data_IF_995691710477
#
_entry.id   IF_995691710477
#
_cell.length_a   1.000
_cell.length_b   1.000
_cell.length_c   1.000
_cell.angle_alpha   90.00
_cell.angle_beta   90.00
_cell.angle_gamma   90.00
#
_symmetry.space_group_name_H-M   'P 1'
#
loop_
_entity.id
_entity.type
_entity.pdbx_description
1 polymer ?
#
# COMPACT_ATOMS: atom_id res chain seq x y z
N UNK A 1 -6.94 -1.58 -23.04
CA UNK A 1 -8.21 -1.13 -21.82
C UNK A 1 -7.79 -0.07 -20.70
N UNK A 2 -7.46 0.35 -20.03
CA UNK A 2 -6.54 1.49 -19.74
C UNK A 2 -6.79 3.05 -20.38
N UNK A 3 -5.85 3.17 -21.31
CA UNK A 3 -5.44 3.85 -22.38
C UNK A 3 -6.65 3.95 -23.03
N UNK A 4 -7.64 2.99 -23.43
CA UNK A 4 -8.56 3.18 -24.76
C UNK A 4 -10.13 3.95 -23.64
N UNK A 5 -9.88 3.44 -22.39
CA UNK A 5 -11.42 3.74 -21.91
C UNK A 5 -10.95 4.98 -20.87
N UNK A 6 -10.07 5.93 -21.28
CA UNK A 6 -9.01 7.30 -20.04
C UNK A 6 -8.37 7.94 -20.61
N UNK A 7 -8.13 9.38 -20.32
CA UNK A 7 -6.91 10.11 -20.45
C UNK A 7 -5.49 9.48 -19.96
N UNK A 8 -5.36 8.32 -19.23
CA UNK A 8 -4.52 8.24 -19.00
C UNK A 8 -3.33 7.50 -20.01
N UNK A 9 -1.98 8.42 -19.84
CA UNK A 9 -1.03 7.73 -21.03
C UNK A 9 0.02 6.77 -20.64
N UNK A 10 0.46 5.81 -21.35
CA UNK A 10 1.33 5.31 -20.65
C UNK A 10 2.95 5.87 -21.98
N UNK A 11 4.20 6.06 -21.21
CA UNK A 11 5.34 6.21 -21.86
C UNK A 11 6.10 5.60 -21.29
N UNK A 12 7.26 4.97 -22.37
CA UNK A 12 8.63 4.52 -21.39
C UNK A 12 10.01 5.21 -22.08
N UNK A 13 10.98 5.50 -21.25
CA UNK A 13 12.31 5.83 -20.78
C UNK A 13 13.22 4.73 -20.26
N UNK A 14 13.77 4.07 -21.09
CA UNK A 14 14.86 3.58 -20.35
C UNK A 14 14.10 2.23 -20.43
N UNK A 15 14.26 1.26 -18.70
CA UNK A 15 13.73 0.64 -18.62
C UNK A 15 12.45 0.60 -17.42
N UNK A 16 11.85 2.31 -17.48
CA UNK A 16 11.00 3.13 -16.23
C UNK A 16 9.84 3.21 -17.38
N UNK A 17 8.16 2.52 -17.32
CA UNK A 17 7.27 3.04 -17.39
C UNK A 17 6.87 4.06 -16.77
N UNK A 18 6.22 5.38 -17.19
CA UNK A 18 5.53 6.60 -16.84
C UNK A 18 3.89 6.30 -17.03
N UNK A 19 3.22 6.62 -15.85
CA UNK A 19 2.15 6.47 -16.28
C UNK A 19 1.30 7.86 -16.34
N UNK A 20 1.30 8.79 -17.49
CA UNK A 20 0.66 9.89 -17.08
C UNK A 20 -1.32 9.94 -16.47
N UNK A 21 -1.04 10.09 -15.31
CA UNK A 21 -2.68 9.93 -14.71
C UNK A 21 -3.12 11.57 -14.23
N UNK A 22 -2.31 12.86 -15.11
CA UNK A 22 -2.95 14.38 -14.13
C UNK A 22 -3.83 14.45 -14.50
N UNK A 23 -4.97 13.76 -15.42
CA UNK A 23 -5.95 14.14 -16.03
C UNK A 23 -6.65 13.06 -16.62
N UNK A 24 -6.70 11.45 -15.88
CA UNK A 24 -7.41 10.32 -15.68
C UNK A 24 -9.23 10.38 -16.85
N UNK A 25 -9.43 10.70 -16.82
CA UNK A 25 -11.47 11.18 -17.37
C UNK A 25 -11.57 9.95 -18.03
N UNK A 26 -12.26 9.08 -17.35
CA UNK A 26 -12.43 7.79 -17.64
C UNK A 26 -13.82 7.69 -18.16
N UNK A 27 -13.95 6.57 -19.08
CA UNK A 27 -14.87 6.68 -19.93
C UNK A 27 -16.45 6.86 -19.03
N UNK A 28 -16.61 6.50 -18.12
CA UNK A 28 -17.31 5.82 -17.05
C UNK A 28 -18.37 4.88 -17.82
N UNK A 29 -18.08 3.81 -18.64
CA UNK A 29 -18.56 2.63 -18.77
C UNK A 29 -17.99 1.16 -18.80
N UNK A 30 -16.65 1.10 -19.26
CA UNK A 30 -15.61 0.13 -19.27
C UNK A 30 -14.77 0.73 -18.19
N UNK A 31 -14.57 1.78 -18.00
CA UNK A 31 -13.61 2.12 -16.64
C UNK A 31 -14.50 3.22 -15.95
N UNK A 32 -14.19 2.81 -14.06
CA UNK A 32 -14.87 4.15 -13.27
C UNK A 32 -13.16 4.47 -12.61
N UNK A 33 -13.41 5.78 -12.57
CA UNK A 33 -12.13 6.07 -11.84
C UNK A 33 -12.97 7.12 -10.30
N UNK A 34 -12.61 6.92 -8.87
CA UNK A 34 -13.22 7.62 -8.14
C UNK A 34 -11.92 8.14 -6.89
N UNK A 35 -12.48 9.11 -6.45
CA UNK A 35 -11.03 9.69 -5.46
C UNK A 35 -11.07 9.30 -4.61
N UNK A 36 -11.60 8.11 -4.14
CA UNK A 36 -11.51 7.35 -2.77
C UNK A 36 -12.05 6.21 -2.81
N UNK A 37 -11.08 5.05 -2.42
CA UNK A 37 -11.03 3.63 -2.72
C UNK A 37 -12.12 3.28 -2.19
N UNK A 38 -12.97 3.41 -1.08
CA UNK A 38 -13.90 2.86 -0.35
C UNK A 38 -15.48 3.08 -1.48
N UNK A 39 -15.32 4.14 -2.15
CA UNK A 39 -16.38 4.31 -3.02
C UNK A 39 -16.83 2.79 -4.03
N UNK A 40 -15.41 2.42 -4.80
CA UNK A 40 -15.30 1.12 -5.35
C UNK A 40 -16.12 0.22 -4.79
N UNK A 41 -15.37 -0.24 -3.61
CA UNK A 41 -15.69 -1.31 -2.85
C UNK A 41 -17.52 -1.70 -2.79
N UNK A 42 -18.11 -0.22 -2.81
CA UNK A 42 -19.70 -0.35 -2.76
C UNK A 42 -20.49 -0.62 -3.85
N UNK A 43 -19.71 -0.58 -5.24
CA UNK A 43 -19.85 -0.45 -6.21
C UNK A 43 -19.82 -1.67 -6.54
N UNK A 44 -18.69 -2.56 -6.35
CA UNK A 44 -18.69 -4.08 -6.68
C UNK A 44 -19.90 -4.81 -5.85
N UNK A 45 -19.80 -4.30 -4.63
CA UNK A 45 -20.99 -4.88 -3.43
C UNK A 45 -22.45 -4.76 -3.96
N UNK A 46 -22.38 -3.60 -4.72
CA UNK A 46 -24.10 -2.84 -5.56
C UNK A 46 -23.97 -4.08 -6.92
N UNK A 47 -22.68 -4.10 -7.42
CA UNK A 47 -22.79 -5.21 -9.10
C UNK A 47 -22.81 -3.97 -9.79
N UNK A 48 -22.54 -2.52 -9.69
CA UNK A 48 -21.86 -1.38 -10.47
C UNK A 48 -20.87 -1.21 -10.78
N UNK A 49 -19.85 -2.22 -10.50
CA UNK A 49 -18.43 -2.63 -11.10
C UNK A 49 -18.32 -3.91 -10.54
N UNK A 50 -17.95 -4.93 -12.12
CA UNK A 50 -17.73 -5.80 -11.73
C UNK A 50 -16.41 -6.39 -11.09
N UNK A 51 -15.11 -5.53 -10.97
CA UNK A 51 -13.74 -6.06 -10.26
C UNK A 51 -13.27 -4.58 -9.80
N UNK A 52 -12.46 -4.04 -8.58
CA UNK A 52 -11.92 -3.22 -8.57
C UNK A 52 -10.15 -3.40 -7.87
N UNK A 53 -9.83 -2.31 -8.16
CA UNK A 53 -8.21 -2.29 -7.65
C UNK A 53 -8.11 -1.50 -5.93
N UNK A 54 -7.79 -3.29 -4.95
CA UNK A 54 -7.92 -2.77 -3.78
C UNK A 54 -6.88 -3.34 -3.25
N UNK A 55 -6.27 -3.09 -1.69
CA UNK A 55 -5.95 -4.09 -1.03
C UNK A 55 -6.47 -5.12 -0.45
N UNK A 56 -5.30 -5.89 -0.32
CA UNK A 56 -6.02 -7.51 0.30
C UNK A 56 -6.79 -7.06 1.64
N UNK A 57 -6.30 -6.18 2.54
CA UNK A 57 -7.12 -6.22 3.94
C UNK A 57 -8.22 -5.91 3.53
N UNK A 58 -8.62 -4.95 2.44
CA UNK A 58 -10.01 -4.20 2.21
C UNK A 58 -10.73 -5.20 1.98
N UNK A 59 -10.58 -6.26 0.75
CA UNK A 59 -10.77 -7.25 0.84
C UNK A 59 -11.68 -8.02 1.65
N UNK A 60 -10.94 -8.35 2.74
CA UNK A 60 -10.86 -9.25 3.83
C UNK A 60 -12.03 -8.79 4.58
N UNK A 61 -11.40 -7.23 4.92
CA UNK A 61 -12.41 -6.54 5.81
C UNK A 61 -13.74 -6.50 5.30
N UNK A 62 -14.07 -6.61 4.32
CA UNK A 62 -15.25 -6.31 3.41
C UNK A 62 -15.95 -7.53 2.99
N UNK A 63 -15.56 -8.59 3.19
CA UNK A 63 -15.72 -9.81 2.74
C UNK A 63 -15.82 -10.35 1.28
N UNK A 64 -14.71 -9.77 0.61
CA UNK A 64 -15.14 -9.60 -1.22
C UNK A 64 -14.27 -10.92 -1.29
N UNK A 65 -14.58 -11.32 -2.16
CA UNK A 65 -14.00 -12.32 -3.21
C UNK A 65 -13.00 -11.49 -3.99
N UNK A 66 -11.31 -11.89 -3.99
CA UNK A 66 -10.21 -11.52 -4.67
C UNK A 66 -9.68 -11.99 -5.48
N UNK A 67 -8.49 -12.18 -6.60
CA UNK A 67 -7.53 -12.90 -7.22
C UNK A 67 -6.40 -12.47 -6.78
N UNK A 68 -5.64 -13.01 -6.02
CA UNK A 68 -4.23 -12.92 -5.66
C UNK A 68 -3.74 -12.23 -6.64
N UNK A 69 -2.26 -11.35 -7.11
CA UNK A 69 -2.04 -11.36 -8.13
C UNK A 69 -0.40 -11.54 -7.45
N UNK A 70 1.02 -11.99 -8.38
CA UNK A 70 2.15 -12.10 -8.00
C UNK A 70 2.65 -11.15 -7.32
N UNK A 71 3.66 -11.92 -6.49
CA UNK A 71 4.55 -10.71 -5.57
C UNK A 71 5.20 -9.66 -6.42
N UNK A 72 5.54 -10.18 -7.97
CA UNK A 72 6.23 -9.64 -8.58
C UNK A 72 5.67 -8.40 -8.92
N UNK A 73 4.22 -7.68 -9.06
CA UNK A 73 3.35 -7.04 -9.27
C UNK A 73 2.53 -6.60 -8.55
N UNK A 74 2.48 -6.85 -7.27
CA UNK A 74 1.57 -6.55 -6.46
C UNK A 74 2.22 -5.52 -5.24
N UNK A 75 3.13 -5.21 -5.60
CA UNK A 75 3.86 -4.70 -4.44
C UNK A 75 3.87 -4.92 -2.83
N UNK A 76 3.74 -6.34 -2.80
CA UNK A 76 3.95 -6.67 -1.40
C UNK A 76 4.98 -6.96 -0.55
N UNK A 77 6.30 -7.28 -1.83
CA UNK A 77 7.38 -7.94 -1.29
C UNK A 77 8.52 -7.01 -1.39
N UNK A 78 9.51 -6.82 -0.54
CA UNK A 78 10.68 -5.83 -0.43
C UNK A 78 11.70 -6.50 -1.56
N UNK A 79 11.59 -7.99 -1.52
CA UNK A 79 12.60 -8.17 -2.38
C UNK A 79 12.52 -8.16 -3.89
N UNK A 80 11.18 -7.68 -4.35
CA UNK A 80 10.92 -6.64 -5.90
C UNK A 80 10.78 -5.75 -5.81
N UNK A 81 11.65 -4.43 -5.10
CA UNK A 81 11.28 -3.27 -4.66
C UNK A 81 12.20 -2.49 -6.26
N UNK A 82 13.49 -3.37 -7.04
CA UNK A 82 13.68 -3.20 -8.04
C UNK A 82 12.96 -3.14 -9.49
N UNK A 83 12.03 -3.83 -9.16
CA UNK A 83 11.12 -4.49 -10.33
C UNK A 83 10.26 -3.49 -10.22
N UNK A 84 9.32 -3.20 -9.00
CA UNK A 84 8.50 -2.01 -8.41
C UNK A 84 9.14 -0.52 -9.25
N UNK A 85 9.82 -0.05 -9.02
CA UNK A 85 10.96 0.81 -9.47
C UNK A 85 10.83 1.24 -10.90
N UNK A 86 10.45 -0.04 -11.86
CA UNK A 86 10.18 0.38 -13.28
C UNK A 86 9.19 1.25 -13.66
N UNK A 87 8.20 1.20 -13.20
CA UNK A 87 7.04 1.59 -13.20
C UNK A 87 6.92 3.30 -12.53
N UNK A 88 6.54 4.36 -12.57
CA UNK A 88 6.01 5.77 -11.67
C UNK A 88 4.76 5.95 -12.16
N UNK A 89 4.11 6.55 -11.78
CA UNK A 89 2.62 7.18 -11.95
C UNK A 89 3.21 9.08 -11.95
N UNK A 90 2.67 9.66 -12.79
CA UNK A 90 2.58 11.03 -12.70
C UNK A 90 0.95 11.78 -12.26
N UNK A 91 1.46 12.45 -11.29
CA UNK A 91 -0.35 12.71 -10.97
C UNK A 91 -0.26 14.15 -10.57
N UNK A 92 -1.59 14.93 -9.96
CA UNK A 92 -2.12 15.89 -9.62
C UNK A 92 -1.32 15.68 -8.41
N UNK A 93 -0.66 16.90 -7.44
CA UNK A 93 -0.59 17.41 -6.11
C UNK A 93 -0.65 18.92 -5.60
N UNK A 94 -1.44 19.55 -5.19
CA UNK A 94 -1.88 20.77 -4.86
C UNK A 94 -2.05 21.69 -6.25
N UNK A 95 -1.37 22.60 -6.74
CA UNK A 95 -1.29 22.91 -7.91
C UNK A 95 0.08 22.84 -8.88
N UNK A 96 0.71 21.78 -8.57
CA UNK A 96 1.47 21.19 -9.67
C UNK A 96 1.03 19.52 -9.74
N UNK A 97 2.05 18.95 -9.95
CA UNK A 97 1.68 17.83 -10.71
C UNK A 97 3.72 16.92 -10.08
N UNK A 98 3.47 16.11 -9.22
CA UNK A 98 4.30 14.50 -8.92
C UNK A 98 4.37 13.69 -9.21
N UNK A 99 5.56 12.67 -9.36
CA UNK A 99 5.72 11.46 -9.70
C UNK A 99 6.18 10.83 -8.59
N UNK A 100 5.13 9.51 -8.18
CA UNK A 100 5.13 8.16 -7.51
C UNK A 100 5.91 7.27 -7.86
N UNK A 101 7.02 6.48 -7.67
CA UNK A 101 7.59 5.72 -8.42
C UNK A 101 6.98 4.60 -7.27
N UNK A 102 6.76 3.20 -8.08
CA UNK A 102 6.29 2.29 -7.32
C UNK A 102 7.46 1.35 -5.98
N UNK A 103 6.96 0.95 -5.17
CA UNK A 103 7.87 1.02 -4.32
C UNK A 103 6.63 -0.48 -3.54
N UNK A 104 7.63 -1.51 -2.45
CA UNK A 104 7.11 -2.17 -1.30
C UNK A 104 5.86 -1.26 -0.54
N UNK A 105 4.93 -1.71 0.01
CA UNK A 105 4.05 -1.47 0.89
C UNK A 105 4.13 -1.68 1.36
N UNK A 106 5.02 -1.18 3.12
CA UNK A 106 5.39 -1.61 4.09
C UNK A 106 5.14 -0.51 5.47
N UNK A 107 3.90 -1.07 5.96
CA UNK A 107 3.69 -0.23 7.29
C UNK A 107 4.85 0.19 7.96
N UNK A 108 5.13 1.41 8.67
CA UNK A 108 6.45 1.79 9.78
C UNK A 108 5.51 2.30 10.92
N UNK A 109 6.07 1.85 11.93
CA UNK A 109 5.81 2.95 13.09
C UNK A 109 6.64 3.19 14.10
N UNK A 110 6.37 4.37 14.67
CA UNK A 110 7.89 4.85 15.69
C UNK A 110 7.24 5.55 16.73
N UNK A 111 7.52 5.84 17.95
CA UNK A 111 7.68 6.49 18.95
C UNK A 111 8.38 8.05 18.89
N UNK A 112 7.30 8.86 18.16
CA UNK A 112 8.04 10.67 18.50
C UNK A 112 8.79 10.76 19.56
N UNK A 113 9.99 11.60 19.10
CA UNK A 113 10.96 12.10 20.38
C UNK A 113 10.10 13.32 20.94
N UNK A 114 9.13 13.71 20.53
CA UNK A 114 8.07 15.03 21.17
C UNK A 114 6.99 14.38 21.90
N UNK A 115 6.89 12.59 21.98
CA UNK A 115 6.05 12.11 22.88
C UNK A 115 5.81 11.95 24.40
N UNK A 116 4.61 12.60 24.58
CA UNK A 116 4.15 13.11 25.91
C UNK A 116 4.26 12.07 26.87
N UNK A 117 4.04 10.61 25.92
CA UNK A 117 4.07 9.49 27.32
C UNK A 117 4.74 8.41 26.29
N UNK A 118 6.12 8.59 26.04
CA UNK A 118 6.91 7.72 25.03
C UNK A 118 7.15 6.61 25.82
N UNK A 119 6.58 6.01 27.03
CA UNK A 119 6.59 4.81 27.33
C UNK A 119 5.57 3.87 27.24
N UNK A 120 4.17 4.94 27.17
CA UNK A 120 2.60 4.54 26.73
C UNK A 120 3.37 4.00 24.94
N UNK A 121 3.79 4.89 24.55
CA UNK A 121 4.40 4.66 22.63
C UNK A 121 4.84 3.37 22.55
N UNK A 122 5.83 2.85 23.45
CA UNK A 122 6.61 1.82 23.82
C UNK A 122 5.64 0.42 23.98
N UNK A 123 5.44 0.24 24.65
CA UNK A 123 4.41 -0.25 25.26
C UNK A 123 3.20 -0.54 24.06
N UNK A 124 3.01 0.36 23.35
CA UNK A 124 2.23 0.02 22.25
C UNK A 124 2.67 -1.08 21.16
N UNK A 125 4.05 -0.24 20.78
CA UNK A 125 5.11 -0.87 19.43
C UNK A 125 5.17 -2.29 20.09
N UNK A 126 5.68 -2.28 21.21
CA UNK A 126 5.56 -4.12 21.64
C UNK A 126 4.30 -5.02 21.76
N UNK A 127 3.64 -4.14 21.93
CA UNK A 127 1.93 -5.18 21.77
C UNK A 127 2.08 -5.08 19.97
N UNK A 128 2.13 -4.30 19.47
CA UNK A 128 1.91 -4.37 17.97
C UNK A 128 2.54 -5.50 17.14
N UNK A 129 3.82 -5.51 17.12
CA UNK A 129 4.83 -6.12 16.97
C UNK A 129 4.66 -7.32 17.76
N UNK A 130 4.26 -7.95 18.86
CA UNK A 130 4.07 -8.96 19.60
C UNK A 130 3.22 -9.75 18.70
N UNK A 131 2.77 -10.98 19.25
CA UNK A 131 2.07 -12.26 19.05
C UNK A 131 0.74 -11.72 18.95
N UNK A 132 0.03 -10.40 19.94
CA UNK A 132 -1.34 -10.25 19.69
C UNK A 132 -1.60 -9.39 18.25
N UNK A 133 -0.92 -8.03 18.53
CA UNK A 133 -0.71 -7.34 17.05
C UNK A 133 -0.70 -8.50 15.74
N UNK A 134 0.60 -8.88 15.38
CA UNK A 134 0.43 -10.08 15.06
C UNK A 134 -0.81 -10.91 14.59
N UNK A 135 -1.31 -11.44 15.41
CA UNK A 135 -2.82 -12.35 15.24
C UNK A 135 -3.53 -11.00 14.55
N UNK A 136 -3.65 -10.00 15.23
CA UNK A 136 -5.02 -8.81 15.04
C UNK A 136 -4.82 -8.71 13.14
N UNK A 137 -3.58 -8.22 12.92
CA UNK A 137 -3.49 -7.37 11.33
C UNK A 137 -3.67 -9.11 10.92
N UNK A 138 -2.79 -10.23 11.18
CA UNK A 138 -3.01 -11.34 10.14
C UNK A 138 -4.77 -11.79 9.46
N UNK A 139 -5.64 -11.32 11.25
CA UNK A 139 -7.04 -11.78 11.51
C UNK A 139 -7.48 -10.52 9.60
N UNK A 140 -7.08 -9.54 10.08
CA UNK A 140 -7.70 -8.28 9.42
C UNK A 140 -6.70 -8.34 7.81
N UNK A 141 -6.25 -9.37 7.15
CA UNK A 141 -5.76 -9.28 5.69
C UNK A 141 -4.29 -8.46 5.62
N UNK A 142 -3.96 -8.39 6.45
CA UNK A 142 -2.26 -7.68 6.49
C UNK A 142 -1.57 -8.86 7.50
N UNK A 143 -0.87 -9.33 6.71
CA UNK A 143 0.28 -10.24 7.21
C UNK A 143 1.13 -9.48 7.69
N UNK A 144 1.62 -9.49 8.65
CA UNK A 144 2.95 -8.54 9.84
C UNK A 144 4.21 -9.61 8.99
N UNK A 145 5.19 -8.34 8.73
CA UNK A 145 6.55 -9.14 8.56
C UNK A 145 7.16 -9.50 9.87
N UNK A 146 7.50 -10.75 10.33
CA UNK A 146 8.13 -11.32 11.45
C UNK A 146 9.02 -12.07 11.11
N UNK A 147 10.03 -11.67 12.19
CA UNK A 147 10.40 -10.10 13.27
C UNK A 147 10.15 -9.61 12.17
N UNK A 148 9.52 -8.12 12.69
CA UNK A 148 9.09 -7.19 12.55
C UNK A 148 11.07 -6.40 12.24
N UNK A 149 10.82 -5.43 11.05
CA UNK A 149 12.42 -4.79 10.67
C UNK A 149 12.91 -3.48 12.16
N UNK A 150 13.89 -3.81 12.55
CA UNK A 150 13.90 -2.21 13.07
C UNK A 150 14.93 -1.24 12.84
N UNK A 151 14.96 -0.24 12.80
CA UNK A 151 16.10 0.74 11.72
C UNK A 151 16.19 2.05 12.93
N UNK A 152 17.47 1.84 13.23
CA UNK A 152 18.25 3.42 13.75
C UNK A 152 18.10 2.93 15.16
N UNK A 153 17.68 3.64 16.22
CA UNK A 153 17.90 3.69 17.50
C UNK A 153 16.78 2.79 18.43
N UNK A 154 16.67 1.58 17.84
CA UNK A 154 16.04 0.59 18.44
C UNK A 154 16.20 0.42 20.65
N UNK A 155 14.52 0.89 20.88
CA UNK A 155 14.78 0.41 22.24
C UNK A 155 15.20 -0.68 22.52
N UNK A 156 15.96 -1.14 23.66
CA UNK A 156 16.85 -2.37 24.00
C UNK A 156 15.38 -3.55 24.34
N UNK A 157 14.51 -2.54 24.83
CA UNK A 157 13.05 -3.80 25.48
C UNK A 157 12.66 -4.18 23.91
N UNK A 158 12.55 -3.74 22.89
CA UNK A 158 12.05 -3.76 21.39
C UNK A 158 13.03 -4.93 20.87
N UNK A 159 14.38 -4.87 21.23
CA UNK A 159 15.31 -5.70 20.86
C UNK A 159 15.65 -7.33 20.36
N UNK A 160 14.43 -8.31 21.51
CA UNK A 160 14.11 -9.03 21.22
C UNK A 160 13.01 -9.79 20.05
N UNK A 161 12.59 -8.31 19.31
CA UNK A 161 11.20 -8.54 19.20
C UNK A 161 11.65 -7.95 17.50
N UNK A 162 12.26 -7.56 17.41
CA UNK A 162 13.18 -6.77 16.04
C UNK A 162 14.08 -7.67 15.28
N UNK A 163 14.25 -7.72 13.78
CA UNK A 163 15.59 -7.76 13.46
C UNK A 163 15.95 -6.66 12.58
N UNK A 164 16.94 -5.99 13.66
CA UNK A 164 17.31 -5.35 13.66
C UNK A 164 18.15 -4.89 12.06
N UNK A 165 17.85 -3.86 11.67
CA UNK A 165 18.84 -3.66 10.46
C UNK A 165 19.52 -2.97 10.39
N UNK A 166 20.36 -2.27 9.40
CA UNK A 166 22.34 -2.33 9.50
C UNK A 166 21.74 -0.05 9.36
#
# INVERSE_FOLDING_TARGET
LVEDHSKITATKTGNVWTLDATNPSPDGTSLTIRPKSVELVQMVQAGGIDYAWEYHSVAVQNNLKFVELSEEIDLSAVKYADNYKTVQTKAVKGNGTTSYVGSPIVYGVTVPKIAEHPDMGLAFVEMLIGPEGQAILAADGQPPIVPADGFGSVPTSLAPLVNKQP
#
